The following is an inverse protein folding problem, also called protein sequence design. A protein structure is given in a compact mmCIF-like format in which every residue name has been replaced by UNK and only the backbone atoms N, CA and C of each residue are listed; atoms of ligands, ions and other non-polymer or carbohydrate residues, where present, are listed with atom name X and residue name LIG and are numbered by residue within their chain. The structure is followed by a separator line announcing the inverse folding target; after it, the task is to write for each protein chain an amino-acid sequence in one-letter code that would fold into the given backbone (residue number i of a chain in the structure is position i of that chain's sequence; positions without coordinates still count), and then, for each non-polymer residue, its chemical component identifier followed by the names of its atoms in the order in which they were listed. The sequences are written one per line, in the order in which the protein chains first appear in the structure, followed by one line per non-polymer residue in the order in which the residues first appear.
data_IF_644968166323
#
_entry.id   IF_644968166323
#
_cell.length_a   1.000
_cell.length_b   1.000
_cell.length_c   1.000
_cell.angle_alpha   90.00
_cell.angle_beta   90.00
_cell.angle_gamma   90.00
#
_symmetry.space_group_name_H-M   'P 1'
#
loop_
_entity.id
_entity.type
_entity.pdbx_description
1 polymer ?
#
# COMPACT_ATOMS: atom_id res chain seq x y z
N UNK A 1 8.36 46.74 52.23
CA UNK A 1 9.64 46.99 51.49
C UNK A 1 10.43 46.27 50.55
N UNK A 2 10.11 46.55 49.42
CA UNK A 2 11.28 46.05 47.49
C UNK A 2 10.81 44.62 47.80
N UNK A 3 10.53 43.79 46.50
CA UNK A 3 10.46 44.49 45.08
C UNK A 3 10.58 43.37 44.14
N UNK A 4 9.33 43.76 43.14
CA UNK A 4 9.34 42.68 41.74
C UNK A 4 10.18 42.67 41.17
N UNK A 5 10.63 41.36 40.98
CA UNK A 5 11.01 41.01 39.70
C UNK A 5 10.88 39.84 39.09
N UNK A 6 9.89 40.20 37.63
CA UNK A 6 9.28 39.53 36.47
C UNK A 6 10.82 38.85 35.97
N UNK A 7 10.44 37.00 35.72
CA UNK A 7 11.54 36.55 34.90
C UNK A 7 10.57 36.11 34.18
N UNK A 8 10.52 36.11 32.56
CA UNK A 8 9.71 35.47 31.61
C UNK A 8 9.70 34.38 31.28
N UNK A 9 8.46 33.70 31.18
CA UNK A 9 8.06 32.27 30.90
C UNK A 9 9.02 31.92 29.48
N UNK A 10 10.10 31.74 29.31
CA UNK A 10 10.25 30.78 27.96
C UNK A 10 9.49 29.91 27.48
N UNK A 11 8.78 29.90 26.76
CA UNK A 11 7.75 29.16 26.24
C UNK A 11 8.89 28.31 25.02
N UNK A 12 9.32 27.26 25.51
CA UNK A 12 10.09 26.22 24.69
C UNK A 12 9.16 25.35 23.94
N UNK A 13 8.58 26.01 22.67
CA UNK A 13 7.58 25.31 22.03
C UNK A 13 8.43 24.46 20.75
N UNK A 14 8.42 22.84 22.16
CA UNK A 14 8.46 21.99 21.37
C UNK A 14 7.95 21.82 20.19
N UNK A 15 8.14 22.27 19.03
CA UNK A 15 7.73 21.50 17.92
C UNK A 15 7.37 20.05 17.73
N UNK A 16 7.01 19.31 18.13
CA UNK A 16 6.42 18.06 18.25
C UNK A 16 6.37 17.84 16.20
N UNK A 17 7.27 17.66 15.64
CA UNK A 17 7.24 17.03 14.18
C UNK A 17 6.11 15.98 14.11
N UNK A 18 5.09 16.28 13.83
CA UNK A 18 4.12 14.27 13.76
C UNK A 18 4.97 13.99 12.74
N UNK A 19 5.52 12.42 12.89
CA UNK A 19 5.60 11.62 11.67
C UNK A 19 4.48 12.16 10.37
N UNK A 20 5.22 12.72 9.76
CA UNK A 20 4.86 12.57 8.69
C UNK A 20 4.28 11.77 7.31
N UNK A 21 2.83 11.15 7.57
CA UNK A 21 3.10 9.84 7.09
C UNK A 21 3.32 10.41 5.55
N UNK A 22 4.32 9.19 5.18
CA UNK A 22 5.41 9.53 3.71
C UNK A 22 4.64 8.57 3.09
N UNK A 23 4.10 8.96 1.83
CA UNK A 23 3.23 8.21 1.01
C UNK A 23 4.31 6.68 0.72
N UNK A 24 3.25 5.76 0.72
CA UNK A 24 4.25 4.62 0.35
C UNK A 24 4.65 4.61 -1.16
N UNK A 25 6.05 3.92 -1.53
CA UNK A 25 6.45 3.99 -2.80
C UNK A 25 5.89 3.07 -3.68
N UNK A 26 5.48 3.92 -4.93
CA UNK A 26 4.49 3.28 -5.86
C UNK A 26 5.32 1.54 -6.11
N UNK A 27 4.99 0.85 -6.71
CA UNK A 27 5.26 -0.42 -7.35
C UNK A 27 5.32 -0.10 -8.80
N UNK A 28 6.48 -1.00 -9.21
CA UNK A 28 6.51 -0.93 -10.44
C UNK A 28 6.03 -2.62 -11.12
N UNK A 29 5.13 -2.17 -11.97
CA UNK A 29 4.20 -3.16 -12.86
C UNK A 29 4.91 -3.25 -14.55
N UNK A 30 5.16 -4.71 -14.84
CA UNK A 30 5.64 -5.10 -15.97
C UNK A 30 4.98 -6.19 -15.99
N UNK A 31 4.28 -5.95 -17.73
CA UNK A 31 3.67 -6.97 -18.48
C UNK A 31 4.75 -7.93 -18.83
N UNK A 32 3.99 -9.60 -18.82
CA UNK A 32 5.06 -10.28 -19.18
C UNK A 32 4.60 -11.06 -20.05
N UNK A 33 3.20 -11.51 -20.39
CA UNK A 33 2.72 -12.04 -21.67
C UNK A 33 0.80 -11.44 -21.50
N UNK A 34 0.21 -11.44 -22.30
CA UNK A 34 -0.95 -11.63 -22.50
C UNK A 34 -1.33 -12.48 -23.94
N UNK A 35 -2.31 -12.91 -23.24
CA UNK A 35 -2.74 -14.64 -24.31
C UNK A 35 -4.15 -14.59 -24.30
N UNK A 36 -5.27 -14.51 -25.55
CA UNK A 36 -6.78 -15.26 -25.32
C UNK A 36 -6.07 -16.70 -24.33
N UNK A 37 -7.69 -17.01 -23.78
CA UNK A 37 -7.57 -17.92 -23.29
C UNK A 37 -9.19 -19.23 -23.97
N UNK A 38 -8.00 -20.04 -24.66
CA UNK A 38 -8.20 -20.77 -25.75
C UNK A 38 -9.65 -21.58 -25.25
N UNK A 39 -10.23 -21.64 -24.37
CA UNK A 39 -11.34 -22.21 -23.62
C UNK A 39 -12.43 -21.38 -23.46
N UNK A 40 -11.69 -19.81 -23.38
CA UNK A 40 -12.82 -19.45 -22.47
C UNK A 40 -12.96 -18.03 -23.94
N UNK A 41 -14.09 -18.10 -24.79
CA UNK A 41 -14.05 -16.95 -25.64
C UNK A 41 -14.46 -15.88 -25.29
N UNK A 42 -13.49 -14.60 -25.65
CA UNK A 42 -13.41 -12.98 -24.91
C UNK A 42 -12.75 -12.80 -23.74
N UNK A 43 -12.32 -13.84 -23.22
CA UNK A 43 -10.97 -13.97 -22.38
C UNK A 43 -9.89 -14.40 -22.79
N UNK A 44 -8.86 -13.47 -21.37
CA UNK A 44 -7.24 -13.59 -22.07
C UNK A 44 -6.65 -13.72 -20.39
N UNK A 45 -5.44 -14.32 -20.65
CA UNK A 45 -4.72 -14.79 -19.37
C UNK A 45 -3.79 -13.05 -19.71
N UNK A 46 -3.38 -12.82 -18.33
CA UNK A 46 -2.35 -11.34 -18.30
C UNK A 46 -1.19 -12.05 -17.08
N UNK A 47 -0.20 -11.91 -17.70
CA UNK A 47 0.86 -12.39 -16.58
C UNK A 47 1.73 -11.08 -16.18
N UNK A 48 1.59 -10.81 -15.20
CA UNK A 48 2.14 -9.01 -14.38
C UNK A 48 3.78 -9.64 -13.62
N UNK A 49 5.08 -8.74 -13.51
CA UNK A 49 5.81 -8.95 -12.94
C UNK A 49 5.24 -7.75 -11.93
N UNK A 50 5.06 -7.87 -10.70
CA UNK A 50 4.78 -6.60 -9.72
C UNK A 50 6.10 -6.74 -8.79
N UNK A 51 6.94 -5.12 -8.69
CA UNK A 51 8.18 -5.09 -7.75
C UNK A 51 7.41 -3.95 -6.66
N UNK A 52 7.68 -4.79 -5.96
CA UNK A 52 7.56 -3.30 -4.55
C UNK A 52 8.69 -3.25 -3.69
N UNK A 53 9.02 -2.04 -3.78
CA UNK A 53 10.69 -1.50 -2.89
C UNK A 53 9.96 -1.79 -1.52
N UNK A 54 11.18 -1.90 -0.47
CA UNK A 54 10.93 -1.98 0.92
C UNK A 54 9.80 -0.67 1.34
N UNK A 55 8.92 -1.30 2.05
CA UNK A 55 7.62 -0.21 2.61
C UNK A 55 6.58 -0.12 1.46
N UNK A 56 6.78 -0.14 0.11
CA UNK A 56 6.11 0.23 -0.91
C UNK A 56 4.40 -0.49 -0.72
N UNK A 57 3.54 -0.18 -1.56
CA UNK A 57 2.27 -0.52 -0.91
C UNK A 57 0.97 0.13 -2.22
N UNK A 58 0.33 -0.74 -2.52
CA UNK A 58 -0.77 -0.44 -3.56
C UNK A 58 -1.41 0.39 -3.05
N UNK A 59 -2.43 1.15 -3.95
CA UNK A 59 -3.83 1.83 -3.37
C UNK A 59 -4.89 0.61 -2.96
N UNK A 60 -6.02 0.41 -2.52
CA UNK A 60 -7.15 -0.07 -2.66
C UNK A 60 -7.51 0.03 -3.98
N UNK A 61 -7.75 -1.19 -4.24
CA UNK A 61 -8.44 -1.15 -6.01
C UNK A 61 -8.53 -2.67 -6.31
N UNK A 62 -9.96 -2.76 -7.00
CA UNK A 62 -10.71 -3.91 -8.17
C UNK A 62 -10.09 -4.09 -9.30
N UNK A 63 -9.83 -5.74 -9.43
CA UNK A 63 -9.32 -6.55 -10.90
C UNK A 63 -10.63 -6.94 -11.08
N UNK A 64 -11.73 -6.65 -12.25
CA UNK A 64 -12.60 -7.29 -13.25
C UNK A 64 -12.29 -8.31 -13.45
N UNK A 65 -11.26 -9.44 -12.89
CA UNK A 65 -10.79 -10.73 -13.24
C UNK A 65 -10.72 -11.39 -12.45
N UNK A 66 -10.51 -12.80 -12.58
CA UNK A 66 -9.98 -13.75 -11.57
C UNK A 66 -7.63 -13.51 -11.32
N UNK A 67 -7.92 -13.27 -10.34
CA UNK A 67 -6.26 -13.01 -9.98
C UNK A 67 -5.57 -14.11 -9.33
N UNK A 68 -4.49 -14.45 -9.51
CA UNK A 68 -3.69 -15.44 -8.88
C UNK A 68 -2.31 -14.86 -8.43
N UNK A 69 -1.81 -15.02 -7.57
CA UNK A 69 -0.84 -14.12 -7.18
C UNK A 69 -0.02 -15.11 -6.26
N UNK A 70 1.55 -15.10 -7.27
CA UNK A 70 3.01 -16.38 -6.44
C UNK A 70 4.13 -14.79 -6.41
N UNK A 71 4.73 -15.21 -4.53
CA UNK A 71 5.18 -14.26 -4.35
C UNK A 71 6.90 -15.08 -4.80
N UNK A 72 7.50 -14.17 -5.75
CA UNK A 72 9.24 -15.00 -6.19
C UNK A 72 10.03 -14.56 -5.64
N UNK A 73 10.25 -13.50 -4.66
CA UNK A 73 11.25 -13.25 -3.42
C UNK A 73 10.49 -12.12 -2.80
N UNK A 74 11.06 -12.37 -1.09
CA UNK A 74 10.76 -11.46 -0.24
C UNK A 74 9.23 -11.80 0.61
N UNK A 75 8.83 -10.90 0.93
CA UNK A 75 7.32 -11.18 1.56
C UNK A 75 6.31 -10.11 1.16
N UNK A 76 4.99 -10.45 1.20
CA UNK A 76 4.00 -9.19 0.77
C UNK A 76 3.23 -9.37 1.70
N UNK A 77 2.47 -8.71 2.36
CA UNK A 77 1.51 -8.85 3.53
C UNK A 77 -0.21 -8.24 2.42
N UNK A 78 -0.94 -9.21 2.10
CA UNK A 78 -2.12 -9.12 1.27
C UNK A 78 -3.16 -9.18 2.04
N UNK A 79 -4.51 -8.24 1.72
CA UNK A 79 -5.64 -8.30 2.44
C UNK A 79 -6.47 -8.22 1.56
N UNK A 80 -7.75 -8.45 1.47
CA UNK A 80 -8.62 -8.53 0.48
C UNK A 80 -9.91 -8.25 0.75
N UNK A 81 -10.19 -7.03 0.53
CA UNK A 81 -11.58 -6.78 1.08
C UNK A 81 -12.97 -7.63 0.04
N UNK A 82 -13.54 -8.07 0.78
CA UNK A 82 -14.99 -8.46 0.60
C UNK A 82 -16.22 -7.53 0.11
N UNK A 83 -16.84 -7.54 -0.71
CA UNK A 83 -17.76 -6.54 -1.65
C UNK A 83 -18.83 -7.54 -1.77
N UNK A 84 -20.36 -6.70 -1.49
CA UNK A 84 -21.57 -7.66 -1.23
C UNK A 84 -21.64 -8.93 -2.10
N UNK A 85 -22.26 -9.50 -1.61
CA UNK A 85 -23.30 -10.44 -1.93
C UNK A 85 -22.70 -11.49 -3.17
N UNK A 86 -21.63 -11.05 -3.85
CA UNK A 86 -21.08 -12.15 -5.44
C UNK A 86 -19.53 -12.66 -4.38
N UNK A 87 -19.08 -12.30 -3.20
CA UNK A 87 -17.93 -12.74 -2.76
C UNK A 87 -16.57 -12.26 -3.99
N UNK A 88 -16.54 -11.44 -4.17
CA UNK A 88 -15.47 -10.40 -5.17
C UNK A 88 -14.44 -9.77 -4.86
N UNK A 89 -13.14 -9.94 -4.69
CA UNK A 89 -12.02 -9.63 -4.11
C UNK A 89 -11.26 -7.84 -4.41
N UNK A 90 -11.06 -7.11 -3.18
CA UNK A 90 -10.46 -5.79 -3.64
C UNK A 90 -8.94 -6.46 -3.14
N UNK A 91 -8.03 -6.34 -3.67
CA UNK A 91 -6.51 -6.97 -3.41
C UNK A 91 -5.78 -5.57 -2.00
N UNK A 92 -5.11 -5.55 -1.27
CA UNK A 92 -4.79 -4.80 -0.34
C UNK A 92 -3.53 -5.02 -0.72
N UNK A 93 -2.37 -4.58 -1.23
CA UNK A 93 -1.15 -5.41 -0.85
C UNK A 93 -0.24 -4.68 -0.47
N UNK A 94 0.32 -4.53 0.74
CA UNK A 94 0.82 -4.04 1.61
C UNK A 94 1.60 -3.18 2.59
N UNK A 95 0.97 -4.13 3.71
CA UNK A 95 1.38 -3.79 5.51
C UNK A 95 2.39 -4.64 5.92
N UNK A 96 3.77 -5.11 5.94
CA UNK A 96 4.82 -5.70 6.88
C UNK A 96 5.09 -4.35 7.41
N UNK A 97 5.68 -4.81 8.78
CA UNK A 97 5.99 -3.78 9.68
C UNK A 97 7.33 -3.52 8.72
N UNK A 98 7.48 -2.12 9.10
CA UNK A 98 8.76 -1.00 9.21
C UNK A 98 9.50 -2.53 9.87
N UNK A 99 10.77 -2.40 9.63
CA UNK A 99 11.91 -3.19 10.43
C UNK A 99 12.71 -1.93 11.34
#
# INVERSE_FOLDING_TARGET
MMKTLAAPLLLAGAMLAAPGSQAAPPAHVEQVMSRPLADLTGKEGLVLTVKYPPGGADAIHRHNAHAFVYVLAGAIVMQVGLDDADGRLHALSGLGPAG
#
